data_IF_308926008402
#
_entry.id   IF_308926008402
#
_cell.length_a   1.000
_cell.length_b   1.000
_cell.length_c   1.000
_cell.angle_alpha   90.00
_cell.angle_beta   90.00
_cell.angle_gamma   90.00
#
_symmetry.space_group_name_H-M   'P 1'
#
loop_
_entity.id
_entity.type
_entity.pdbx_description
1 polymer ?
#
# COMPACT_ATOMS: atom_id res chain seq x y z
N UNK A 1 -1.92 30.33 10.44
CA UNK A 1 -1.64 28.71 9.88
C UNK A 1 -3.09 28.14 10.58
N UNK A 2 -4.30 27.71 10.70
CA UNK A 2 -4.81 26.95 10.95
C UNK A 2 -4.19 25.99 12.27
N UNK A 3 -4.35 26.02 13.21
CA UNK A 3 -3.53 24.78 14.22
C UNK A 3 -4.44 23.89 14.51
N UNK A 4 -4.48 22.42 13.05
CA UNK A 4 -5.02 21.54 12.57
C UNK A 4 -4.31 20.72 13.87
N UNK A 5 -5.63 20.31 14.91
CA UNK A 5 -5.14 19.00 15.70
C UNK A 5 -4.86 17.80 14.74
N UNK A 6 -3.44 17.31 14.83
CA UNK A 6 -3.27 15.76 13.99
C UNK A 6 -4.28 14.77 14.68
N UNK A 7 -5.09 14.89 15.22
CA UNK A 7 -6.13 14.04 16.13
C UNK A 7 -7.18 14.25 14.73
N UNK A 8 -7.48 15.08 14.27
CA UNK A 8 -8.42 14.93 13.17
C UNK A 8 -7.59 14.16 12.18
N UNK A 9 -6.71 13.83 11.93
CA UNK A 9 -6.25 12.63 10.66
C UNK A 9 -6.50 11.28 11.24
N UNK A 10 -7.64 10.53 10.56
CA UNK A 10 -7.39 9.25 11.12
C UNK A 10 -7.31 8.01 10.05
N UNK A 11 -6.97 6.88 10.05
CA UNK A 11 -6.89 5.81 9.06
C UNK A 11 -7.50 5.89 7.88
N UNK A 12 -9.07 6.16 8.16
CA UNK A 12 -10.20 6.58 7.09
C UNK A 12 -9.56 7.18 5.83
N UNK A 13 -9.10 8.87 6.49
CA UNK A 13 -9.13 9.88 5.40
C UNK A 13 -7.85 9.41 5.12
N UNK A 14 -6.42 8.77 5.74
CA UNK A 14 -5.43 8.54 4.65
C UNK A 14 -6.39 7.19 3.69
N UNK A 15 -6.22 6.00 3.96
CA UNK A 15 -7.13 4.89 3.14
C UNK A 15 -7.96 5.69 1.64
N UNK A 16 -8.76 6.73 2.54
CA UNK A 16 -9.37 7.43 1.23
C UNK A 16 -8.48 8.09 0.07
N UNK A 17 -7.37 9.02 1.13
CA UNK A 17 -6.05 9.39 0.13
C UNK A 17 -5.88 9.04 -0.78
N UNK A 18 -5.29 7.78 -0.40
CA UNK A 18 -4.76 6.73 -1.31
C UNK A 18 -5.58 6.24 -2.44
N UNK A 19 -6.73 6.07 -1.83
CA UNK A 19 -7.41 5.09 -2.59
C UNK A 19 -8.25 6.25 -4.12
N UNK A 20 -8.39 7.89 -3.70
CA UNK A 20 -8.84 8.20 -4.69
C UNK A 20 -7.39 8.91 -5.66
N UNK A 21 -6.44 8.70 -4.87
CA UNK A 21 -5.02 9.05 -6.13
C UNK A 21 -4.53 7.81 -7.00
N UNK A 22 -5.21 6.70 -6.70
CA UNK A 22 -4.83 5.18 -7.04
C UNK A 22 -5.67 5.80 -8.28
N UNK A 23 -7.09 5.45 -7.85
CA UNK A 23 -8.17 5.57 -8.96
C UNK A 23 -8.25 6.72 -9.59
N UNK A 24 -8.12 7.97 -9.43
CA UNK A 24 -8.32 9.00 -10.58
C UNK A 24 -9.80 9.54 -10.41
N UNK A 25 -10.86 8.82 -9.58
CA UNK A 25 -11.86 9.40 -9.63
C UNK A 25 -12.84 9.15 -8.03
N UNK A 26 -13.42 9.94 -7.96
CA UNK A 26 -14.43 9.86 -6.81
C UNK A 26 -15.51 8.67 -7.00
N UNK A 27 -15.82 8.50 -8.50
CA UNK A 27 -16.79 7.35 -8.00
C UNK A 27 -16.55 5.67 -7.91
N UNK A 28 -15.16 5.84 -8.60
CA UNK A 28 -14.35 4.92 -8.11
C UNK A 28 -14.09 4.36 -7.12
N UNK A 29 -13.39 5.21 -6.21
CA UNK A 29 -13.01 5.11 -5.13
C UNK A 29 -13.92 4.83 -4.24
N UNK A 30 -15.61 5.76 -4.18
CA UNK A 30 -16.53 5.64 -3.35
C UNK A 30 -17.04 4.23 -3.25
N UNK A 31 -17.06 3.30 -4.75
CA UNK A 31 -17.32 2.09 -5.18
C UNK A 31 -16.40 0.93 -4.42
N UNK A 32 -14.82 1.27 -4.11
CA UNK A 32 -13.87 0.86 -3.64
C UNK A 32 -13.76 0.61 -2.49
N UNK A 33 -14.30 1.54 -1.40
CA UNK A 33 -14.39 2.14 0.04
C UNK A 33 -15.86 1.17 0.76
N UNK A 34 -16.67 1.27 -0.54
CA UNK A 34 -17.78 0.49 0.43
C UNK A 34 -18.53 1.68 0.64
N UNK A 35 -18.87 3.63 0.24
CA UNK A 35 -18.89 4.32 0.50
C UNK A 35 -19.62 5.16 -0.20
N UNK A 36 -20.55 6.16 0.02
CA UNK A 36 -21.07 6.51 -1.29
C UNK A 36 -20.04 8.30 -1.95
N UNK A 37 -20.52 8.91 -3.00
CA UNK A 37 -19.09 9.64 -3.51
C UNK A 37 -19.74 10.55 -2.95
N UNK A 38 -20.86 11.32 -1.99
CA UNK A 38 -20.86 12.44 -1.16
C UNK A 38 -20.03 12.10 0.32
N UNK A 39 -20.12 11.12 0.29
CA UNK A 39 -19.30 10.77 1.75
C UNK A 39 -17.54 11.02 1.22
N UNK A 40 -17.17 10.52 0.00
CA UNK A 40 -15.63 10.51 -0.71
C UNK A 40 -15.51 12.13 -0.80
N UNK A 41 -16.44 12.63 -1.13
CA UNK A 41 -16.29 14.33 -1.59
C UNK A 41 -16.34 15.01 -0.24
N UNK A 42 -17.29 14.39 0.88
CA UNK A 42 -16.60 15.70 2.01
C UNK A 42 -15.46 14.82 2.76
N UNK A 43 -14.84 13.95 2.71
CA UNK A 43 -13.46 13.57 3.19
C UNK A 43 -12.44 13.93 2.42
N UNK A 44 -12.72 13.96 1.44
CA UNK A 44 -11.71 14.75 0.36
C UNK A 44 -11.51 16.63 0.90
N UNK A 45 -12.88 17.47 1.22
CA UNK A 45 -12.94 18.69 1.41
C UNK A 45 -12.22 18.46 3.05
N UNK A 46 -12.24 17.84 3.49
CA UNK A 46 -11.61 17.87 5.20
C UNK A 46 -10.28 17.59 4.99
N UNK A 47 -9.56 16.70 4.43
CA UNK A 47 -8.37 16.72 3.57
C UNK A 47 -7.48 17.50 3.55
N UNK A 48 -7.95 18.59 2.65
CA UNK A 48 -7.76 19.87 2.07
C UNK A 48 -7.60 20.70 2.75
N UNK A 49 -8.55 20.90 3.67
CA UNK A 49 -8.18 21.79 4.66
C UNK A 49 -7.33 21.41 5.36
N UNK A 50 -7.21 20.13 6.28
CA UNK A 50 -6.02 19.38 7.12
C UNK A 50 -4.87 19.94 6.40
N UNK A 51 -4.49 19.65 4.89
CA UNK A 51 -3.36 19.65 4.36
C UNK A 51 -2.92 20.96 3.89
N UNK A 52 -4.03 21.63 4.02
CA UNK A 52 -3.97 23.33 3.34
C UNK A 52 -3.31 23.28 1.83
N UNK A 53 -4.35 22.11 1.36
CA UNK A 53 -3.95 22.12 -0.51
C UNK A 53 -5.07 21.91 -1.14
N UNK A 54 -4.95 22.17 -2.21
CA UNK A 54 -6.21 21.49 -2.85
C UNK A 54 -6.37 19.82 -3.34
N UNK A 55 -5.36 19.30 -3.09
CA UNK A 55 -4.87 17.91 -3.55
C UNK A 55 -5.33 17.31 -4.75
N UNK A 56 -6.76 17.67 -5.39
CA UNK A 56 -6.85 16.88 -6.48
C UNK A 56 -7.85 18.58 -7.31
N UNK A 57 -7.27 18.44 -8.83
CA UNK A 57 -7.76 19.52 -10.03
C UNK A 57 -8.68 18.90 -10.55
N UNK A 58 -9.78 18.75 -11.11
CA UNK A 58 -10.60 19.00 -12.25
C UNK A 58 -9.71 18.55 -13.19
N UNK A 59 -9.70 17.74 -14.05
CA UNK A 59 -9.90 17.17 -15.29
C UNK A 59 -10.69 16.72 -16.42
N UNK A 60 -11.04 17.04 -17.45
CA UNK A 60 -12.18 16.16 -18.02
C UNK A 60 -13.57 15.75 -17.11
N UNK A 61 -13.56 14.62 -17.61
CA UNK A 61 -14.95 14.26 -16.45
C UNK A 61 -14.49 13.59 -15.26
N UNK A 62 -12.91 14.05 -14.80
CA UNK A 62 -12.57 13.07 -13.79
C UNK A 62 -11.77 14.15 -12.54
N UNK A 63 -11.12 13.81 -11.88
CA UNK A 63 -9.69 14.40 -11.12
C UNK A 63 -8.13 13.76 -11.25
N UNK A 64 -7.16 14.49 -10.91
CA UNK A 64 -5.96 14.68 -10.95
C UNK A 64 -5.39 14.96 -9.63
N UNK A 65 -4.43 14.14 -9.23
CA UNK A 65 -3.70 14.21 -8.02
C UNK A 65 -3.03 15.60 -8.11
N UNK A 66 -2.69 16.32 -7.42
CA UNK A 66 -1.56 17.47 -7.28
C UNK A 66 -0.07 16.82 -6.91
N UNK A 67 0.92 17.44 -7.24
CA UNK A 67 2.25 16.48 -6.38
C UNK A 67 2.07 16.64 -5.36
N UNK A 68 1.61 17.44 -4.37
CA UNK A 68 1.23 17.48 -2.98
C UNK A 68 0.52 16.34 -2.51
N UNK A 69 -0.75 15.54 -3.31
CA UNK A 69 -1.35 14.79 -3.19
C UNK A 69 -0.72 13.13 -3.08
N UNK A 70 -0.09 13.37 -4.38
CA UNK A 70 1.00 12.38 -4.50
C UNK A 70 2.05 12.00 -3.51
N UNK A 71 2.72 12.83 -3.02
CA UNK A 71 3.27 12.92 -1.90
C UNK A 71 3.09 12.53 -0.79
N UNK A 72 1.72 12.91 -0.07
CA UNK A 72 1.11 12.77 1.05
C UNK A 72 0.50 11.32 0.84
N UNK A 73 -0.20 10.56 -0.59
CA UNK A 73 0.00 9.65 -0.58
C UNK A 73 0.82 8.38 -0.10
N UNK A 74 1.70 8.76 -0.70
CA UNK A 74 2.99 7.90 0.10
C UNK A 74 3.21 7.57 1.30
N UNK A 75 3.40 8.73 2.15
CA UNK A 75 2.63 8.73 3.37
C UNK A 75 1.99 8.16 4.66
N UNK A 76 0.75 8.42 3.22
CA UNK A 76 -0.37 7.82 4.11
C UNK A 76 -0.36 6.12 3.82
N UNK A 77 0.63 5.27 3.01
CA UNK A 77 0.90 4.26 2.89
C UNK A 77 1.28 3.64 3.34
N UNK A 78 2.53 4.64 4.18
CA UNK A 78 3.63 3.88 5.63
C UNK A 78 2.88 4.53 6.55
N UNK A 79 1.95 5.23 6.76
CA UNK A 79 1.11 5.58 8.11
C UNK A 79 0.02 3.97 8.25
N UNK A 80 -0.40 4.23 7.43
CA UNK A 80 -1.41 2.51 7.59
C UNK A 80 -0.68 1.50 7.54
N UNK A 81 0.45 1.05 6.83
CA UNK A 81 1.41 0.03 6.78
C UNK A 81 2.00 -0.12 9.15
N UNK A 82 2.28 1.04 9.28
CA UNK A 82 2.43 0.97 10.60
C UNK A 82 1.41 0.59 11.59
N UNK A 83 0.09 1.51 11.13
CA UNK A 83 -1.43 0.63 12.00
C UNK A 83 -1.20 0.07 11.90
N UNK A 84 -1.30 -0.74 11.08
CA UNK A 84 -1.45 -2.53 11.00
C UNK A 84 -0.14 -3.33 11.60
N UNK A 85 0.87 -2.99 11.57
CA UNK A 85 1.76 -3.55 12.45
C UNK A 85 1.26 -3.31 14.00
N UNK A 86 1.14 -1.52 14.53
CA UNK A 86 0.57 -1.56 15.35
C UNK A 86 -0.23 -2.53 16.46
N UNK A 87 -1.56 -3.02 15.38
CA UNK A 87 -2.51 -3.85 15.75
C UNK A 87 -1.86 -5.19 15.83
N UNK A 88 -0.72 -6.06 14.84
CA UNK A 88 -0.03 -6.89 14.89
C UNK A 88 1.57 -6.71 15.82
N UNK A 89 1.28 -6.47 17.13
CA UNK A 89 2.41 -6.03 17.88
C UNK A 89 2.16 -7.18 18.66
N UNK A 90 1.99 -8.62 18.62
CA UNK A 90 2.26 -9.93 18.53
C UNK A 90 3.63 -10.04 17.60
N UNK A 91 4.70 -10.97 18.52
CA UNK A 91 5.93 -11.38 18.20
C UNK A 91 5.68 -11.93 16.59
N UNK A 92 6.05 -11.85 15.70
CA UNK A 92 6.04 -12.52 14.56
C UNK A 92 6.29 -13.93 15.11
N UNK A 93 5.45 -15.07 14.56
CA UNK A 93 6.12 -16.52 14.95
C UNK A 93 5.65 -17.35 13.86
N UNK A 94 6.65 -17.29 12.59
CA UNK A 94 6.96 -18.03 11.62
C UNK A 94 6.18 -19.21 11.15
N UNK A 95 6.00 -20.17 12.86
CA UNK A 95 5.81 -21.48 12.45
C UNK A 95 3.91 -21.39 12.19
N UNK A 96 3.30 -20.22 12.57
CA UNK A 96 1.72 -19.74 12.37
C UNK A 96 1.72 -19.39 10.82
N UNK A 97 2.47 -18.99 10.05
CA UNK A 97 2.82 -18.18 9.19
C UNK A 97 2.41 -19.81 7.63
N UNK A 98 1.37 -19.15 7.00
CA UNK A 98 0.74 -20.07 5.76
C UNK A 98 0.56 -19.12 4.86
N UNK A 99 1.67 -19.34 3.58
CA UNK A 99 1.98 -18.45 2.90
C UNK A 99 2.44 -18.72 1.38
N UNK A 100 2.52 -18.38 0.28
CA UNK A 100 3.37 -18.58 -0.83
C UNK A 100 4.41 -17.37 -1.49
N UNK A 101 5.94 -17.45 -1.26
CA UNK A 101 6.48 -16.58 -1.50
C UNK A 101 7.00 -16.60 -2.99
N UNK A 102 7.01 -15.59 -3.65
CA UNK A 102 7.57 -15.72 -5.15
C UNK A 102 8.86 -15.22 -4.84
N UNK A 103 9.84 -15.81 -5.56
CA UNK A 103 11.40 -15.64 -5.40
C UNK A 103 11.56 -15.51 -6.94
N UNK A 104 12.06 -14.22 -7.43
CA UNK A 104 13.25 -14.43 -8.80
C UNK A 104 14.91 -14.81 -8.35
N UNK A 105 14.84 -15.98 -9.16
CA UNK A 105 16.64 -16.55 -9.32
C UNK A 105 17.62 -16.69 -9.85
N UNK A 106 18.49 -16.30 -10.60
CA UNK A 106 19.33 -16.77 -11.72
C UNK A 106 19.98 -17.76 -11.37
N UNK A 107 20.47 -19.08 -12.01
CA UNK A 107 21.03 -19.77 -11.89
C UNK A 107 22.26 -20.22 -11.09
N UNK A 108 22.73 -19.62 -10.42
CA UNK A 108 23.48 -19.46 -9.74
C UNK A 108 22.86 -19.75 -7.88
N UNK A 109 22.09 -18.37 -8.40
CA UNK A 109 21.27 -18.23 -6.78
C UNK A 109 20.21 -19.61 -6.37
N UNK A 110 19.43 -20.16 -7.71
CA UNK A 110 18.87 -20.95 -7.44
C UNK A 110 19.47 -22.42 -6.90
N UNK A 111 21.13 -22.89 -7.33
CA UNK A 111 21.64 -24.20 -7.14
C UNK A 111 22.17 -23.86 -6.41
N UNK A 112 22.71 -22.59 -6.13
CA UNK A 112 23.64 -23.13 -4.78
C UNK A 112 22.89 -22.22 -3.15
N UNK A 113 22.26 -21.27 -3.53
CA UNK A 113 21.52 -20.78 -2.57
C UNK A 113 20.55 -21.15 -1.49
N UNK A 114 19.23 -21.07 -2.76
CA UNK A 114 18.11 -21.77 -2.58
C UNK A 114 17.80 -22.84 -1.27
N UNK A 115 18.56 -24.11 -1.66
CA UNK A 115 18.42 -25.20 -1.57
C UNK A 115 18.80 -25.12 0.26
N UNK A 116 20.10 -24.62 0.61
CA UNK A 116 19.99 -24.14 1.92
C UNK A 116 19.00 -23.27 2.58
N UNK A 117 18.69 -22.97 2.00
CA UNK A 117 17.37 -21.09 2.33
C UNK A 117 16.63 -22.06 2.68
N UNK A 118 15.65 -22.85 1.49
CA UNK A 118 14.66 -23.53 2.07
C UNK A 118 14.55 -24.33 3.13
N UNK A 119 15.65 -25.29 2.97
CA UNK A 119 15.35 -26.03 4.68
C UNK A 119 15.62 -25.34 6.14
N UNK A 120 16.03 -24.18 5.76
CA UNK A 120 16.02 -23.19 7.51
C UNK A 120 14.76 -22.79 7.11
N UNK A 121 14.30 -22.27 5.91
CA UNK A 121 12.69 -21.54 5.95
C UNK A 121 11.60 -22.49 6.68
N UNK A 122 11.97 -24.11 5.92
CA UNK A 122 10.66 -25.25 6.31
C UNK A 122 11.00 -25.30 7.64
N UNK A 123 11.88 -25.23 8.27
CA UNK A 123 12.40 -25.48 10.01
C UNK A 123 11.76 -24.20 10.45
N UNK A 124 11.78 -23.15 10.18
CA UNK A 124 11.42 -21.92 11.27
C UNK A 124 9.76 -22.04 10.78
N UNK A 125 9.12 -22.07 9.23
CA UNK A 125 8.11 -21.53 8.87
C UNK A 125 7.64 -22.81 8.36
N UNK A 126 7.06 -23.98 8.71
CA UNK A 126 6.37 -24.81 7.91
C UNK A 126 5.48 -25.12 7.29
N UNK A 127 4.38 -23.92 7.42
CA UNK A 127 3.36 -23.55 6.32
C UNK A 127 3.86 -22.63 4.82
N UNK A 128 5.10 -22.18 5.05
CA UNK A 128 5.40 -21.39 4.02
C UNK A 128 5.58 -22.09 2.75
N UNK A 129 5.41 -21.99 1.21
CA UNK A 129 5.77 -22.09 0.03
C UNK A 129 6.69 -21.44 -0.50
N UNK A 130 7.58 -21.50 -1.26
CA UNK A 130 8.37 -20.75 -1.90
C UNK A 130 8.07 -21.69 -3.79
N UNK A 131 8.29 -20.27 -4.66
CA UNK A 131 7.82 -20.49 -5.92
C UNK A 131 9.16 -19.66 -6.29
N UNK A 132 9.79 -20.38 -7.26
CA UNK A 132 10.86 -19.79 -8.00
C UNK A 132 10.76 -19.66 -9.17
N UNK A 133 11.05 -18.29 -9.75
CA UNK A 133 11.01 -17.93 -11.13
C UNK A 133 12.38 -17.49 -11.91
N UNK A 134 12.71 -17.69 -13.12
CA UNK A 134 13.78 -17.19 -13.39
C UNK A 134 13.78 -15.29 -13.16
N UNK A 135 15.22 -15.01 -12.42
CA UNK A 135 15.26 -13.82 -12.66
C UNK A 135 15.85 -13.11 -14.01
N UNK A 136 14.78 -12.48 -14.78
CA UNK A 136 14.90 -11.95 -16.16
C UNK A 136 15.57 -10.84 -15.43
N UNK A 137 15.84 -10.08 -16.55
CA UNK A 137 16.26 -8.38 -16.59
C UNK A 137 15.36 -8.13 -15.78
N UNK A 138 14.91 -6.75 -14.92
CA UNK A 138 13.66 -6.22 -14.70
C UNK A 138 13.20 -5.76 -16.15
N UNK A 139 11.83 -6.15 -16.15
CA UNK A 139 11.38 -5.51 -17.22
C UNK A 139 10.87 -4.10 -16.61
N UNK A 140 10.44 -3.07 -17.31
CA UNK A 140 9.94 -1.69 -17.11
C UNK A 140 8.58 -2.45 -16.48
N UNK A 141 7.66 -3.18 -17.13
CA UNK A 141 6.37 -3.83 -16.08
C UNK A 141 6.72 -4.32 -15.19
N UNK A 142 7.90 -5.24 -14.56
CA UNK A 142 7.77 -5.73 -13.16
C UNK A 142 8.21 -4.31 -12.08
N UNK A 143 7.80 -3.25 -12.66
CA UNK A 143 8.39 -1.84 -12.04
C UNK A 143 6.65 -0.94 -11.53
N UNK A 144 6.03 -1.45 -12.23
CA UNK A 144 4.57 -1.29 -12.05
C UNK A 144 3.74 -1.63 -11.61
N UNK A 145 3.49 -0.54 -9.88
CA UNK A 145 2.66 -1.32 -9.15
C UNK A 145 0.78 -0.40 -9.34
#
# INVERSE_FOLDING_TARGET
>A
MKNFDHLDLDGHLLKLLVTVVRTGSITRAAASLGITQSAVSHQVDRLRAIAGDALFVKSGRGIVPTSRALALAAEAESLLSHMQTFVHLGAFDPKRLTDCFTVAANDFQRDLFLPAWLTRLQAQAPGVSLRVIPSDIPSADLLRA
#
